data_IF_784254412117
#
_entry.id   IF_784254412117
#
_cell.length_a   1.000
_cell.length_b   1.000
_cell.length_c   1.000
_cell.angle_alpha   90.00
_cell.angle_beta   90.00
_cell.angle_gamma   90.00
#
_symmetry.space_group_name_H-M   'P 1'
#
loop_
_entity.id
_entity.type
_entity.pdbx_description
1 polymer ?
#
# COMPACT_ATOMS: atom_id res chain seq x y z
N UNK A 1 28.65 -0.02 0.08
CA UNK A 1 28.56 0.96 -1.19
C UNK A 1 27.30 0.55 -0.76
N UNK A 2 26.34 1.62 -0.57
CA UNK A 2 24.42 1.15 -0.66
C UNK A 2 23.99 1.30 -1.89
N UNK A 3 24.05 0.47 -2.46
CA UNK A 3 23.04 0.96 -3.93
C UNK A 3 21.70 1.62 -4.02
N UNK A 4 22.19 2.93 -4.47
CA UNK A 4 20.47 3.39 -4.59
C UNK A 4 19.81 3.01 -5.72
N UNK A 5 18.93 2.04 -5.67
CA UNK A 5 18.05 1.55 -6.50
C UNK A 5 16.87 2.79 -6.95
N UNK A 6 17.74 3.26 -8.16
CA UNK A 6 17.27 4.80 -9.14
C UNK A 6 15.48 3.96 -8.74
N UNK A 7 14.27 4.55 -8.35
CA UNK A 7 13.10 3.49 -8.48
C UNK A 7 12.55 3.99 -10.09
N UNK A 8 12.37 3.25 -10.49
CA UNK A 8 12.32 3.36 -12.19
C UNK A 8 10.96 3.96 -12.01
N UNK A 9 10.60 4.58 -13.08
CA UNK A 9 9.23 5.86 -13.07
C UNK A 9 7.89 4.94 -12.88
N UNK A 10 8.06 4.19 -13.39
CA UNK A 10 7.10 2.81 -13.10
C UNK A 10 6.55 2.42 -11.96
N UNK A 11 7.85 1.93 -10.77
CA UNK A 11 7.68 1.56 -9.97
C UNK A 11 7.22 2.69 -8.85
N UNK A 12 7.97 4.28 -8.84
CA UNK A 12 7.05 5.27 -8.43
C UNK A 12 5.72 5.53 -8.18
N UNK A 13 5.40 5.68 -9.99
CA UNK A 13 3.85 5.49 -10.33
C UNK A 13 2.93 4.70 -9.48
N UNK A 14 3.23 3.28 -9.79
CA UNK A 14 2.45 2.17 -9.19
C UNK A 14 2.24 3.00 -7.80
N UNK A 15 3.44 2.84 -7.08
CA UNK A 15 3.13 3.13 -5.53
C UNK A 15 2.40 4.49 -5.06
N UNK A 16 2.07 5.10 -6.02
CA UNK A 16 0.83 6.68 -5.72
C UNK A 16 0.19 5.60 -5.82
N UNK A 17 -0.32 5.10 -7.01
CA UNK A 17 -1.70 4.45 -7.46
C UNK A 17 -1.94 3.69 -6.30
N UNK A 18 -0.89 2.57 -5.59
CA UNK A 18 -1.37 1.44 -4.51
C UNK A 18 -1.98 2.68 -2.99
N UNK A 19 -1.25 3.60 -3.30
CA UNK A 19 -0.77 4.36 -1.99
C UNK A 19 -2.87 5.57 -1.44
N UNK A 20 -2.91 5.54 -3.22
CA UNK A 20 -4.61 6.28 -3.69
C UNK A 20 -5.37 5.14 -3.33
N UNK A 21 -5.30 3.78 -3.47
CA UNK A 21 -6.24 2.61 -3.56
C UNK A 21 -6.62 2.39 -2.61
N UNK A 22 -5.48 2.01 -1.12
CA UNK A 22 -5.68 1.76 -0.08
C UNK A 22 -5.84 2.94 0.53
N UNK A 23 -6.17 4.40 0.26
CA UNK A 23 -6.69 5.30 1.23
C UNK A 23 -8.18 5.04 1.01
N UNK A 24 -8.86 5.12 -0.05
CA UNK A 24 -10.04 4.34 -0.47
C UNK A 24 -10.77 3.37 0.11
N UNK A 25 -9.82 2.12 0.00
CA UNK A 25 -10.10 1.12 0.40
C UNK A 25 -10.62 1.03 2.16
N UNK A 26 -9.39 2.07 2.74
CA UNK A 26 -9.50 2.78 4.10
C UNK A 26 -11.23 3.10 4.28
N UNK A 27 -11.41 4.47 3.51
CA UNK A 27 -12.34 4.64 3.04
C UNK A 27 -13.81 4.26 3.65
N UNK A 28 -13.76 3.18 2.73
CA UNK A 28 -14.78 2.04 2.81
C UNK A 28 -14.95 1.16 3.68
N UNK A 29 -13.75 0.45 4.26
CA UNK A 29 -13.96 0.02 5.57
C UNK A 29 -14.61 0.45 6.67
N UNK A 30 -13.72 1.61 6.50
CA UNK A 30 -14.59 2.85 7.78
C UNK A 30 -16.32 2.85 7.73
N UNK A 31 -16.64 3.39 6.49
CA UNK A 31 -17.90 3.15 6.23
C UNK A 31 -18.63 1.89 6.66
N UNK A 32 -17.88 0.97 6.39
CA UNK A 32 -18.81 -0.62 6.29
C UNK A 32 -18.42 -1.01 8.04
N UNK A 33 -17.92 -0.14 8.78
CA UNK A 33 -17.62 -0.37 10.46
C UNK A 33 -16.42 -1.48 10.30
N UNK A 34 -15.61 -1.86 9.42
CA UNK A 34 -14.65 -2.93 9.08
C UNK A 34 -13.41 -2.69 9.92
N UNK A 35 -12.90 -3.70 10.41
CA UNK A 35 -11.55 -3.31 10.55
C UNK A 35 -10.27 -3.01 9.48
N UNK A 36 -9.29 -1.90 10.13
CA UNK A 36 -8.50 -1.42 8.35
C UNK A 36 -7.48 -2.41 8.87
N UNK A 37 -6.64 -3.19 8.04
CA UNK A 37 -5.78 -3.84 8.65
C UNK A 37 -4.22 -3.20 8.43
N UNK A 38 -3.10 -3.29 9.26
CA UNK A 38 -2.11 -2.68 9.20
C UNK A 38 -1.24 -2.69 8.01
N UNK A 39 -1.56 -3.77 7.17
CA UNK A 39 -0.60 -3.68 6.04
C UNK A 39 -1.52 -2.77 5.14
N UNK A 40 -2.47 -2.27 5.12
CA UNK A 40 -3.54 -1.14 4.53
C UNK A 40 -3.09 0.00 4.88
N UNK A 41 -2.83 0.17 5.72
CA UNK A 41 -3.00 1.28 6.47
C UNK A 41 -1.18 2.09 6.07
N UNK A 42 -0.49 1.13 6.32
CA UNK A 42 1.26 1.31 5.69
C UNK A 42 1.28 1.43 4.54
N UNK A 43 0.78 0.40 2.56
CA UNK A 43 0.23 0.84 1.49
C UNK A 43 -0.05 2.33 2.10
N UNK A 44 -0.68 2.93 2.54
CA UNK A 44 -1.69 4.31 2.37
C UNK A 44 -1.00 5.28 2.89
N UNK A 45 -0.15 5.09 3.59
CA UNK A 45 1.62 6.18 4.28
C UNK A 45 2.42 5.81 3.22
N UNK A 46 1.99 4.84 2.26
CA UNK A 46 3.32 4.61 1.37
C UNK A 46 4.82 3.93 1.35
N UNK A 47 4.36 3.26 2.10
CA UNK A 47 5.14 2.23 2.67
C UNK A 47 5.36 0.86 1.58
N UNK A 48 6.25 0.29 1.21
CA UNK A 48 6.03 -0.48 0.61
C UNK A 48 5.88 -2.21 1.58
N UNK A 49 4.51 -2.08 1.69
CA UNK A 49 3.79 -3.22 2.37
C UNK A 49 3.56 -3.67 1.63
N UNK A 50 3.88 -5.23 1.90
CA UNK A 50 3.21 -6.46 0.54
C UNK A 50 1.90 -7.03 1.74
N UNK A 51 0.57 -7.43 1.00
CA UNK A 51 -0.44 -7.89 1.21
C UNK A 51 -0.01 -8.95 2.01
N UNK A 52 -0.65 -10.00 2.86
CA UNK A 52 -0.69 -10.90 3.19
C UNK A 52 -0.65 -11.96 2.24
N UNK A 53 0.49 -13.31 1.97
CA UNK A 53 0.49 -13.85 1.18
C UNK A 53 -0.73 -14.96 1.83
N UNK A 54 -1.34 -15.21 0.69
CA UNK A 54 -2.90 -16.14 0.86
C UNK A 54 -1.82 -17.82 1.00
N UNK A 55 -1.76 -18.30 1.86
CA UNK A 55 -1.12 -19.66 2.32
C UNK A 55 -2.25 -20.13 1.31
N UNK A 56 -2.00 -20.85 0.15
CA UNK A 56 -2.79 -21.38 -0.75
C UNK A 56 -2.35 -23.08 -0.41
#
# INVERSE_FOLDING_TARGET
MTTTENPTPRKARSMQVRSAAARASIKLREYDNKPVPQWLRDVAAGKDSAPPTPSR
#
